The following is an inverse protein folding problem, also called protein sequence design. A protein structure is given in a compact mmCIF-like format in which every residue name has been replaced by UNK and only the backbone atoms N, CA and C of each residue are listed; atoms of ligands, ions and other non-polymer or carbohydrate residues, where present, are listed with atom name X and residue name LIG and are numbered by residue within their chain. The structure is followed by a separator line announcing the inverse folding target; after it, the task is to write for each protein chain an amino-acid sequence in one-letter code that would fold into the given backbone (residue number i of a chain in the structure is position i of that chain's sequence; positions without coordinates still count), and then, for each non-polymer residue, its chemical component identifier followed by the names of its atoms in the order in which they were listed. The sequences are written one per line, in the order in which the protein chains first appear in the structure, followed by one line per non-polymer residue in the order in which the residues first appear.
data_IF_023317406681
#
_entry.id   IF_023317406681
#
_cell.length_a   1.000
_cell.length_b   1.000
_cell.length_c   1.000
_cell.angle_alpha   90.00
_cell.angle_beta   90.00
_cell.angle_gamma   90.00
#
_symmetry.space_group_name_H-M   'P 1'
#
loop_
_entity.id
_entity.type
_entity.pdbx_description
1 polymer ?
#
# COMPACT_ATOMS: atom_id res chain seq x y z
N UNK A 1 2.86 -13.08 4.88
CA UNK A 1 2.24 -13.44 3.35
C UNK A 1 3.50 -13.13 2.52
N UNK A 2 2.60 -13.87 1.44
CA UNK A 2 3.57 -13.84 0.12
C UNK A 2 3.81 -12.54 -0.48
N UNK A 3 5.15 -12.01 -1.07
CA UNK A 3 5.26 -10.83 -1.79
C UNK A 3 4.88 -11.02 -3.44
N UNK A 4 3.86 -10.91 -4.16
CA UNK A 4 3.83 -10.93 -5.80
C UNK A 4 4.31 -9.78 -6.14
N UNK A 5 5.17 -9.85 -7.16
CA UNK A 5 6.08 -9.74 -8.40
C UNK A 5 5.93 -9.41 -9.79
N UNK A 6 5.03 -8.14 -10.40
CA UNK A 6 4.46 -8.44 -11.82
C UNK A 6 5.37 -7.59 -12.43
N UNK A 7 5.51 -7.41 -13.64
CA UNK A 7 5.38 -6.30 -14.74
C UNK A 7 4.58 -5.65 -15.68
N UNK A 8 3.49 -6.38 -15.43
CA UNK A 8 1.87 -6.14 -16.12
C UNK A 8 1.27 -5.35 -14.86
N UNK A 9 0.99 -3.89 -15.29
CA UNK A 9 -0.43 -3.07 -14.47
C UNK A 9 -1.62 -3.95 -14.98
N UNK A 10 -2.17 -4.85 -15.49
CA UNK A 10 -3.17 -6.01 -15.83
C UNK A 10 -3.17 -6.86 -14.95
N UNK A 11 -1.75 -7.25 -14.55
CA UNK A 11 -1.93 -8.52 -13.76
C UNK A 11 -3.03 -9.03 -12.85
N UNK A 12 -3.40 -10.02 -13.27
CA UNK A 12 -5.06 -10.78 -12.54
C UNK A 12 -5.22 -10.49 -10.93
N UNK A 13 -3.91 -10.75 -10.59
CA UNK A 13 -3.13 -10.59 -9.12
C UNK A 13 -3.64 -9.20 -8.17
N UNK A 14 -3.73 -8.39 -8.54
CA UNK A 14 -3.08 -7.06 -8.13
C UNK A 14 -4.75 -7.13 -7.27
N UNK A 15 -5.94 -7.43 -7.63
CA UNK A 15 -7.13 -7.43 -7.61
C UNK A 15 -7.25 -8.45 -5.71
N UNK A 16 -6.45 -9.68 -5.79
CA UNK A 16 -6.27 -10.59 -5.04
C UNK A 16 -5.01 -11.00 -3.72
N UNK A 17 -3.60 -10.69 -3.96
CA UNK A 17 -2.66 -10.29 -3.01
C UNK A 17 -1.94 -9.45 -3.24
N UNK A 18 -1.34 -8.74 -1.74
CA UNK A 18 -0.45 -7.68 -1.61
C UNK A 18 0.95 -7.76 -2.56
N UNK A 19 0.83 -7.04 -3.77
CA UNK A 19 1.79 -6.85 -4.85
C UNK A 19 2.35 -5.54 -5.03
N UNK A 20 3.62 -6.28 -6.11
CA UNK A 20 4.11 -5.15 -6.29
C UNK A 20 4.57 -5.10 -7.92
N UNK A 21 4.61 -4.08 -8.44
CA UNK A 21 5.22 -3.77 -10.12
C UNK A 21 6.27 -3.44 -10.13
N UNK A 22 7.16 -4.03 -11.05
CA UNK A 22 8.42 -3.60 -11.38
C UNK A 22 8.46 -2.97 -13.23
N UNK A 23 9.50 -2.61 -13.62
CA UNK A 23 9.59 -2.35 -14.70
C UNK A 23 9.68 -3.87 -15.31
N UNK A 24 9.65 -3.85 -16.83
CA UNK A 24 9.79 -5.02 -17.87
C UNK A 24 11.05 -4.81 -18.20
N UNK A 25 11.85 -5.42 -17.53
CA UNK A 25 13.36 -6.01 -17.40
C UNK A 25 13.79 -7.11 -18.70
N UNK A 26 14.83 -7.08 -19.62
CA UNK A 26 15.22 -8.40 -19.66
C UNK A 26 15.69 -9.61 -19.00
N UNK A 27 15.87 -10.86 -19.00
CA UNK A 27 16.23 -11.92 -17.69
C UNK A 27 17.91 -11.26 -17.33
N UNK A 28 18.77 -10.95 -18.37
CA UNK A 28 20.25 -10.61 -18.32
C UNK A 28 20.02 -9.11 -17.47
N UNK A 29 19.42 -8.31 -17.50
CA UNK A 29 18.99 -7.04 -16.33
C UNK A 29 18.28 -7.70 -14.37
N UNK A 30 17.69 -8.61 -15.25
CA UNK A 30 17.64 -9.17 -13.68
C UNK A 30 18.52 -10.29 -13.05
N UNK A 31 19.05 -10.17 -13.58
CA UNK A 31 20.05 -11.74 -13.47
C UNK A 31 21.58 -10.70 -12.64
N UNK A 32 21.37 -9.23 -13.04
CA UNK A 32 22.70 -8.45 -12.48
C UNK A 32 22.44 -7.72 -10.93
N UNK A 33 23.32 -7.08 -11.20
CA UNK A 33 23.26 -6.36 -9.40
C UNK A 33 22.51 -5.08 -9.38
N UNK A 34 21.74 -5.15 -10.62
CA UNK A 34 21.09 -3.79 -11.00
C UNK A 34 18.99 -3.91 -9.62
N UNK A 35 19.66 -3.32 -8.98
CA UNK A 35 18.25 -2.81 -8.13
C UNK A 35 16.82 -3.39 -9.07
N UNK A 36 16.12 -4.20 -8.72
CA UNK A 36 14.97 -4.19 -9.04
C UNK A 36 14.47 -2.78 -8.69
N UNK A 37 13.56 -1.60 -9.05
CA UNK A 37 12.51 -0.52 -8.60
C UNK A 37 11.11 -0.85 -8.54
N UNK A 38 10.62 -0.89 -7.30
CA UNK A 38 8.90 -1.00 -7.50
C UNK A 38 8.56 0.16 -8.13
N UNK A 39 7.70 0.04 -9.17
CA UNK A 39 6.79 0.79 -9.90
C UNK A 39 5.31 1.07 -9.24
N UNK A 40 5.00 0.13 -8.74
CA UNK A 40 3.81 0.13 -8.29
C UNK A 40 3.34 -0.64 -7.04
N UNK A 41 2.12 -0.75 -5.88
CA UNK A 41 1.56 -1.63 -4.93
C UNK A 41 2.04 -0.87 -3.61
N UNK A 42 4.13 -0.23 -3.52
CA UNK A 42 4.02 0.25 -2.22
C UNK A 42 3.61 0.86 -2.65
N UNK A 43 2.89 2.06 -1.24
CA UNK A 43 2.00 3.08 -1.16
C UNK A 43 2.15 3.49 0.16
N UNK A 44 2.65 5.38 0.41
CA UNK A 44 2.58 5.83 1.46
C UNK A 44 1.01 6.59 1.74
N UNK A 45 0.87 6.72 3.25
CA UNK A 45 -0.26 7.36 3.68
C UNK A 45 0.60 8.90 3.40
N UNK A 46 -0.64 9.71 3.08
CA UNK A 46 -1.02 11.38 2.44
C UNK A 46 -2.22 11.76 3.25
N UNK A 47 -1.69 12.58 4.25
CA UNK A 47 -2.68 13.45 5.12
C UNK A 47 -2.76 15.08 4.84
N UNK A 48 -3.73 15.89 4.55
CA UNK A 48 -3.29 17.08 4.49
C UNK A 48 -4.69 17.89 4.66
N UNK A 49 -4.60 18.99 5.47
CA UNK A 49 -5.55 20.00 5.45
C UNK A 49 -5.83 20.43 4.24
N UNK A 50 -7.06 20.91 4.02
CA UNK A 50 -7.62 21.52 2.27
C UNK A 50 -7.49 23.27 2.67
N UNK A 51 -6.46 23.62 2.46
CA UNK A 51 -6.31 24.85 2.57
C UNK A 51 -6.02 25.71 1.72
N UNK A 52 -6.10 27.12 1.24
CA UNK A 52 -5.55 28.02 -0.27
C UNK A 52 -4.47 27.52 -0.67
N UNK A 53 -3.78 27.48 0.99
CA UNK A 53 -2.18 27.47 0.92
C UNK A 53 -1.47 25.71 0.77
N UNK A 54 -2.23 25.10 0.48
CA UNK A 54 -2.17 23.26 0.58
C UNK A 54 -1.50 23.42 -0.68
N UNK A 55 -0.67 22.30 -0.79
CA UNK A 55 0.45 22.17 -1.95
C UNK A 55 -0.37 20.79 -3.04
N UNK A 56 -1.34 20.25 -2.55
CA UNK A 56 -2.07 19.57 -3.06
C UNK A 56 -3.86 20.30 -3.42
N UNK A 57 -4.13 20.52 -4.84
CA UNK A 57 -5.34 20.96 -4.92
C UNK A 57 -6.72 19.96 -4.01
N UNK A 58 -7.66 20.52 -4.13
CA UNK A 58 -9.03 20.28 -3.21
C UNK A 58 -9.22 18.92 -4.47
N UNK A 59 -9.55 17.63 -3.92
CA UNK A 59 -9.61 16.21 -4.61
C UNK A 59 -11.59 16.23 -4.97
N UNK A 60 -12.12 17.32 -4.28
CA UNK A 60 -13.80 17.01 -4.33
C UNK A 60 -13.74 18.23 -5.19
N UNK A 61 -13.24 19.53 -5.41
CA UNK A 61 -13.28 20.43 -6.03
C UNK A 61 -12.16 21.60 -6.97
N UNK A 62 -11.09 21.26 -6.76
CA UNK A 62 -9.75 21.47 -7.06
C UNK A 62 -9.21 23.11 -6.35
N UNK A 63 -10.04 23.40 -5.82
CA UNK A 63 -9.87 24.58 -4.47
C UNK A 63 -9.71 24.32 -3.49
N UNK A 64 -10.25 24.76 -2.16
CA UNK A 64 -10.10 24.48 -0.68
C UNK A 64 -11.67 24.30 -0.24
N UNK A 65 -11.87 23.59 0.49
CA UNK A 65 -12.79 22.96 1.02
C UNK A 65 -12.61 22.98 3.05
N UNK A 66 -11.59 23.10 3.74
CA UNK A 66 -11.37 23.42 4.35
C UNK A 66 -11.23 21.94 5.71
N UNK A 67 -11.52 20.94 4.81
CA UNK A 67 -11.50 19.51 5.58
C UNK A 67 -9.80 19.13 5.42
N UNK A 68 -9.89 18.13 6.30
CA UNK A 68 -8.73 17.09 5.96
C UNK A 68 -9.10 16.16 4.83
N UNK A 69 -7.93 15.87 4.34
CA UNK A 69 -7.78 14.62 2.55
C UNK A 69 -7.07 13.66 3.43
N UNK A 70 -6.85 12.45 3.15
CA UNK A 70 -6.11 11.67 3.55
C UNK A 70 -6.04 10.43 2.24
N UNK A 71 -5.07 9.91 1.67
CA UNK A 71 -4.94 9.39 0.56
C UNK A 71 -3.71 8.27 0.49
N UNK A 72 -3.77 7.28 0.02
CA UNK A 72 -2.57 6.04 -0.32
C UNK A 72 -1.71 6.38 -1.71
N UNK A 73 -0.82 7.33 -1.69
CA UNK A 73 0.24 7.79 -2.82
C UNK A 73 1.33 6.87 -2.84
N UNK A 74 1.63 7.02 -4.28
CA UNK A 74 2.81 6.17 -5.22
C UNK A 74 4.14 7.02 -4.28
N UNK A 75 5.18 6.69 -4.01
CA UNK A 75 6.32 7.32 -3.25
C UNK A 75 6.52 8.44 -4.22
N UNK A 76 6.39 8.68 -5.71
CA UNK A 76 6.90 9.38 -6.52
C UNK A 76 5.47 10.88 -6.78
N UNK A 77 4.63 9.91 -5.78
CA UNK A 77 3.24 10.95 -5.71
C UNK A 77 3.41 12.06 -4.03
N UNK A 78 4.18 11.53 -3.72
CA UNK A 78 4.23 11.88 -1.91
C UNK A 78 5.10 13.66 -2.33
N UNK A 79 4.22 14.08 -1.07
CA UNK A 79 4.58 15.57 -0.76
C UNK A 79 5.74 15.60 0.63
N UNK A 80 6.71 15.87 0.96
CA UNK A 80 7.94 15.59 -0.21
C UNK A 80 8.14 14.28 -1.14
N UNK A 81 8.04 13.99 -2.34
CA UNK A 81 8.51 12.80 -2.95
C UNK A 81 9.12 11.27 -1.70
N UNK A 82 8.45 10.23 -1.91
CA UNK A 82 9.45 9.13 -1.12
C UNK A 82 10.25 8.52 -2.11
N UNK A 83 11.60 8.29 -1.61
CA UNK A 83 12.22 7.45 -2.47
C UNK A 83 12.00 6.17 -3.19
N UNK A 84 12.37 5.73 -4.15
CA UNK A 84 11.67 4.20 -4.96
C UNK A 84 12.28 3.29 -4.01
N UNK A 85 11.87 2.06 -3.58
CA UNK A 85 12.18 0.84 -2.50
C UNK A 85 12.20 0.12 -3.96
N UNK A 86 13.38 -0.59 -3.61
CA UNK A 86 13.74 -1.67 -4.73
C UNK A 86 13.14 -3.18 -4.31
N UNK A 87 12.85 -4.33 -4.86
CA UNK A 87 11.86 -4.84 -4.32
C UNK A 87 13.17 -6.23 -3.33
N UNK A 88 14.50 -6.01 -3.16
CA UNK A 88 14.97 -6.85 -2.11
C UNK A 88 14.86 -6.17 -1.23
N UNK A 89 14.69 -4.98 -1.22
CA UNK A 89 14.74 -4.11 -0.08
C UNK A 89 13.43 -4.48 0.69
N UNK A 90 12.65 -4.38 -0.43
CA UNK A 90 11.14 -4.84 0.18
C UNK A 90 10.55 -6.10 1.24
N UNK A 91 11.44 -6.75 0.46
CA UNK A 91 11.56 -8.50 1.16
C UNK A 91 12.72 -8.03 2.27
N UNK A 92 12.74 -7.35 2.62
CA UNK A 92 14.08 -7.56 3.99
C UNK A 92 13.13 -6.85 4.72
N UNK A 93 12.67 -5.69 4.39
CA UNK A 93 12.20 -4.72 5.47
C UNK A 93 10.75 -5.30 5.56
N UNK A 94 9.90 -6.19 5.21
CA UNK A 94 8.58 -6.94 5.17
C UNK A 94 8.91 -8.07 6.17
N UNK A 95 10.09 -8.40 6.20
CA UNK A 95 10.46 -9.90 7.30
C UNK A 95 10.80 -9.15 8.49
N UNK A 96 11.15 -7.55 8.59
CA UNK A 96 11.41 -6.96 9.78
C UNK A 96 10.13 -6.61 10.18
N UNK A 97 9.10 -6.51 9.51
CA UNK A 97 7.32 -5.88 9.86
C UNK A 97 7.57 -4.26 9.44
N UNK A 98 8.84 -3.76 8.86
CA UNK A 98 8.37 -2.28 8.85
C UNK A 98 7.82 -2.15 7.51
N UNK A 99 7.77 -3.30 6.50
CA UNK A 99 6.17 -2.95 5.42
C UNK A 99 5.49 -4.39 5.66
N UNK A 100 4.50 -3.61 5.07
CA UNK A 100 2.89 -4.72 5.84
C UNK A 100 1.82 -4.46 4.76
N UNK A 101 1.64 -5.41 4.66
CA UNK A 101 0.75 -5.79 3.56
C UNK A 101 -0.81 -5.10 4.24
N UNK A 102 -1.77 -4.25 3.22
CA UNK A 102 -2.75 -4.25 3.63
C UNK A 102 -3.82 -3.87 2.57
N UNK A 103 -5.40 -4.17 3.20
CA UNK A 103 -6.26 -4.58 2.31
C UNK A 103 -7.38 -3.05 3.00
N UNK A 104 -7.60 -2.42 1.65
CA UNK A 104 -8.30 -1.25 1.79
C UNK A 104 -9.83 -1.89 1.05
N UNK A 105 -10.78 -1.41 1.69
CA UNK A 105 -12.22 -1.42 1.29
C UNK A 105 -12.16 -0.52 0.41
N UNK A 106 -13.03 -0.32 -1.05
CA UNK A 106 -13.06 0.97 -1.65
C UNK A 106 -14.28 1.92 -0.89
N UNK A 107 -14.37 2.51 -0.77
CA UNK A 107 -15.45 3.67 0.09
C UNK A 107 -17.07 3.39 -0.47
N UNK A 108 -16.80 2.65 -1.84
CA UNK A 108 -18.39 3.00 -2.86
C UNK A 108 -18.88 1.76 -3.21
N UNK A 109 -18.09 0.48 -2.85
CA UNK A 109 -18.21 -0.80 -2.99
C UNK A 109 -17.44 -1.84 -1.81
N UNK A 110 -17.87 -1.87 -1.00
CA UNK A 110 -17.03 -2.94 0.12
C UNK A 110 -16.91 -4.68 -0.12
N UNK A 111 -17.35 -4.64 -1.25
CA UNK A 111 -16.82 -6.22 -1.92
C UNK A 111 -15.68 -5.76 -2.60
N UNK A 112 -15.00 -4.24 -3.02
CA UNK A 112 -13.82 -4.33 -3.87
C UNK A 112 -13.31 -4.06 -2.83
N UNK A 113 -11.67 -4.40 -2.92
CA UNK A 113 -10.90 -3.51 -2.56
C UNK A 113 -9.15 -3.55 -2.38
N UNK A 114 -8.51 -2.48 -2.23
CA UNK A 114 -6.80 -2.53 -3.41
C UNK A 114 -6.36 -3.11 -1.76
N UNK A 115 -5.39 -4.02 -2.41
CA UNK A 115 -3.99 -4.85 -1.98
C UNK A 115 -3.02 -3.99 -1.90
N UNK A 116 -2.38 -3.68 -1.13
CA UNK A 116 -1.37 -2.83 -1.59
C UNK A 116 -0.02 -3.55 0.02
N UNK A 117 1.42 -2.59 -0.22
CA UNK A 117 2.19 -2.61 0.79
C UNK A 117 2.62 -1.27 1.15
N UNK A 118 2.72 -1.14 2.74
CA UNK A 118 2.68 -0.30 3.13
C UNK A 118 4.00 0.01 4.26
N UNK A 119 4.24 1.13 4.87
CA UNK A 119 5.14 1.05 5.88
C UNK A 119 4.23 1.01 6.90
N UNK A 120 4.96 0.02 7.64
CA UNK A 120 4.16 -0.12 9.28
C UNK A 120 3.60 1.46 10.08
N UNK A 121 4.13 2.18 10.39
CA UNK A 121 3.91 3.55 10.94
C UNK A 121 2.74 4.47 10.20
N UNK A 122 2.92 4.12 8.82
CA UNK A 122 1.45 5.21 7.37
C UNK A 122 0.39 3.52 8.03
N UNK A 123 0.43 2.49 7.79
CA UNK A 123 -0.36 1.70 8.23
C UNK A 123 -1.35 2.24 10.19
N UNK A 124 -0.05 2.30 10.60
CA UNK A 124 -0.77 2.48 12.48
C UNK A 124 -1.51 4.11 12.09
N UNK A 125 -1.05 5.33 11.66
CA UNK A 125 -1.26 6.50 11.28
C UNK A 125 -2.91 6.31 10.21
N UNK A 126 -3.20 5.34 9.69
CA UNK A 126 -4.22 5.28 8.72
C UNK A 126 -5.44 4.65 10.13
N UNK A 127 -5.12 3.90 10.46
CA UNK A 127 -5.99 3.16 11.75
C UNK A 127 -6.30 4.54 12.78
N UNK A 128 -5.26 5.31 13.33
CA UNK A 128 -5.67 5.86 13.85
C UNK A 128 -6.82 7.37 13.40
N UNK A 129 -6.57 7.26 12.25
CA UNK A 129 -7.43 8.88 11.30
C UNK A 129 -8.70 8.25 11.22
N UNK A 130 -8.80 6.61 10.74
CA UNK A 130 -10.13 6.18 10.12
C UNK A 130 -11.00 5.80 11.52
N UNK A 131 -10.42 4.85 12.20
CA UNK A 131 -10.71 4.19 13.17
C UNK A 131 -10.16 2.40 12.66
N UNK A 132 -10.44 1.81 13.73
CA UNK A 132 -10.47 0.31 13.54
C UNK A 132 -11.38 -0.02 12.75
N UNK A 133 -10.96 -0.86 11.41
CA UNK A 133 -12.08 -1.64 10.90
C UNK A 133 -11.11 -2.89 10.81
N UNK A 134 -11.74 -4.20 10.79
CA UNK A 134 -11.13 -5.70 10.79
C UNK A 134 -9.87 -5.59 10.83
N UNK A 135 -9.20 -6.16 11.25
CA UNK A 135 -8.10 -7.15 10.81
C UNK A 135 -8.84 -7.85 9.56
N UNK A 136 -7.60 -8.21 8.59
CA UNK A 136 -7.46 -8.92 7.95
C UNK A 136 -7.97 -10.17 8.04
N UNK A 137 -9.08 -10.70 8.13
CA UNK A 137 -9.90 -12.12 8.33
C UNK A 137 -8.27 -13.22 8.28
N UNK A 138 -7.60 -13.78 9.10
CA UNK A 138 -6.02 -14.34 9.05
C UNK A 138 -6.92 -15.29 7.99
N UNK A 139 -5.47 -15.33 7.01
CA UNK A 139 -6.19 -16.25 5.86
C UNK A 139 -6.77 -17.81 6.34
N UNK A 140 -7.62 -17.62 5.57
CA UNK A 140 -8.57 -19.19 5.47
C UNK A 140 -7.69 -20.20 5.91
N UNK A 141 -7.54 -20.98 6.30
CA UNK A 141 -5.98 -21.80 6.50
C UNK A 141 -6.58 -22.83 5.07
N UNK A 142 -5.49 -22.44 4.17
CA UNK A 142 -5.83 -23.07 2.46
C UNK A 142 -7.13 -24.35 2.32
N UNK A 143 -7.99 -23.96 1.87
CA UNK A 143 -9.15 -24.90 2.16
C UNK A 143 -8.11 -26.15 1.45
N UNK A 144 -8.16 -27.29 1.91
CA UNK A 144 -6.82 -28.26 1.09
C UNK A 144 -6.98 -28.57 -0.07
N UNK A 145 -6.10 -27.39 -1.15
CA UNK A 145 -6.80 -27.69 -2.28
C UNK A 145 -5.35 -28.67 -2.67
N UNK A 146 -6.33 -30.11 -3.23
CA UNK A 146 -6.02 -31.33 -3.50
C UNK A 146 -4.88 -30.83 -4.51
N UNK A 147 -3.38 -30.71 -4.15
CA UNK A 147 -2.19 -30.81 -4.77
C UNK A 147 -2.44 -31.77 -6.11
N UNK A 148 -2.78 -31.15 -7.20
CA UNK A 148 -2.86 -31.63 -7.96
C UNK A 148 -1.78 -31.38 -9.25
N UNK A 149 -1.05 -32.28 -9.16
CA UNK A 149 0.36 -32.61 -9.96
C UNK A 149 -0.36 -32.80 -11.45
N UNK A 150 -0.57 -31.92 -12.63
CA UNK A 150 -0.24 -31.94 -13.88
C UNK A 150 0.46 -32.94 -14.67
N UNK A 151 1.21 -33.94 -14.19
CA UNK A 151 1.90 -34.94 -14.81
C UNK A 151 2.36 -34.60 -15.91
N UNK A 152 2.56 -33.15 -16.34
CA UNK A 152 3.57 -32.85 -17.42
C UNK A 152 4.95 -32.44 -16.67
N UNK A 153 5.59 -33.20 -17.57
CA UNK A 153 7.27 -33.43 -18.02
C UNK A 153 7.61 -31.55 -17.53
N UNK A 154 8.59 -31.34 -16.83
CA UNK A 154 9.02 -30.18 -16.69
C UNK A 154 9.57 -29.44 -17.86
N UNK A 155 9.19 -28.50 -18.38
CA UNK A 155 10.07 -28.19 -19.80
C UNK A 155 11.20 -27.79 -19.30
N UNK A 156 12.39 -28.10 -19.37
CA UNK A 156 13.49 -27.31 -18.68
C UNK A 156 13.70 -26.11 -19.79
N UNK A 157 13.22 -25.45 -20.64
CA UNK A 157 13.24 -24.68 -21.58
C UNK A 157 12.38 -23.12 -21.30
N UNK A 158 12.95 -22.33 -20.47
CA UNK A 158 12.11 -21.19 -20.18
C UNK A 158 12.08 -20.40 -20.73
N UNK A 159 11.14 -20.69 -21.67
CA UNK A 159 10.19 -19.70 -22.70
C UNK A 159 9.25 -18.51 -21.74
N UNK A 160 10.19 -17.85 -20.70
CA UNK A 160 9.82 -16.53 -20.52
C UNK A 160 9.57 -15.40 -21.16
N UNK A 161 8.85 -14.92 -21.75
CA UNK A 161 8.16 -13.69 -22.83
C UNK A 161 8.42 -13.85 -24.46
N UNK A 162 7.65 -15.80 -24.17
CA UNK A 162 7.26 -15.96 -25.77
C UNK A 162 5.42 -15.73 -25.79
N UNK A 163 5.60 -14.79 -26.80
CA UNK A 163 3.95 -14.24 -26.88
C UNK A 163 2.92 -15.34 -26.94
N UNK A 164 3.50 -16.34 -26.46
CA UNK A 164 2.68 -17.95 -27.41
C UNK A 164 1.56 -18.37 -25.85
N UNK A 165 2.04 -17.91 -24.37
CA UNK A 165 0.84 -18.57 -23.32
C UNK A 165 0.09 -17.22 -22.78
N UNK A 166 -1.22 -17.57 -23.44
CA UNK A 166 -2.22 -17.08 -22.94
C UNK A 166 -2.61 -17.78 -21.74
N UNK A 167 -2.13 -16.40 -19.88
CA UNK A 167 -2.90 -16.88 -18.92
C UNK A 167 -4.11 -16.82 -19.03
N UNK A 168 -4.83 -18.22 -19.06
CA UNK A 168 -5.91 -18.35 -18.67
C UNK A 168 -6.87 -18.26 -17.47
N UNK A 169 -6.54 -17.32 -17.31
CA UNK A 169 -7.26 -16.72 -15.49
C UNK A 169 -9.22 -16.45 -16.20
N UNK A 170 -9.80 -17.52 -15.68
CA UNK A 170 -10.87 -17.84 -16.20
C UNK A 170 -11.74 -16.85 -14.99
N UNK A 171 -11.17 -16.26 -13.52
CA UNK A 171 -11.58 -15.78 -12.88
C UNK A 171 -12.17 -14.42 -13.47
N UNK A 172 -13.37 -14.11 -13.14
CA UNK A 172 -13.67 -12.15 -13.01
C UNK A 172 -13.05 -11.28 -12.63
N UNK A 173 -12.02 -10.42 -13.43
CA UNK A 173 -11.86 -9.44 -12.80
C UNK A 173 -12.79 -8.70 -11.34
N UNK A 174 -12.17 -8.71 -10.54
CA UNK A 174 -12.73 -7.69 -9.81
C UNK A 174 -12.81 -6.63 -9.56
N UNK A 175 -13.83 -5.66 -9.46
CA UNK A 175 -14.17 -3.97 -9.78
C UNK A 175 -13.11 -3.44 -9.18
N UNK A 176 -12.04 -2.37 -9.71
CA UNK A 176 -11.22 -1.88 -9.53
C UNK A 176 -11.65 -0.40 -8.11
N UNK A 177 -11.38 -1.08 -7.04
CA UNK A 177 -11.23 -0.22 -5.87
C UNK A 177 -10.48 1.09 -6.27
N UNK A 178 -11.01 2.08 -6.19
CA UNK A 178 -9.64 3.51 -5.97
C UNK A 178 -8.85 3.28 -5.23
N UNK A 179 -7.58 2.80 -6.09
CA UNK A 179 -6.20 2.58 -5.60
C UNK A 179 -5.86 4.14 -4.74
N UNK A 180 -6.37 4.91 -4.75
CA UNK A 180 -6.06 5.95 -3.97
C UNK A 180 -6.24 5.89 -2.65
N UNK A 181 -7.67 5.15 -1.98
CA UNK A 181 -8.15 5.51 -0.77
C UNK A 181 -8.46 6.28 -0.26
N UNK A 182 -8.76 7.34 -1.25
CA UNK A 182 -9.16 8.65 -0.83
C UNK A 182 -10.43 8.65 0.22
N UNK A 183 -10.18 9.71 1.44
CA UNK A 183 -11.34 9.73 2.26
C UNK A 183 -11.14 11.13 2.79
N UNK A 184 -12.08 11.93 2.78
CA UNK A 184 -12.26 12.93 3.01
C UNK A 184 -13.38 13.25 3.95
N UNK A 185 -12.33 14.04 5.16
CA UNK A 185 -13.43 14.73 6.61
C UNK A 185 -13.64 16.66 6.18
N UNK A 186 -14.84 16.48 6.84
CA UNK A 186 -15.12 17.81 6.60
C UNK A 186 -15.12 18.68 8.03
N UNK A 187 -13.94 17.89 8.68
CA UNK A 187 -13.75 18.35 10.10
C UNK A 187 -12.18 17.28 10.47
N UNK A 188 -11.61 17.98 10.64
CA UNK A 188 -10.14 16.97 11.67
C UNK A 188 -10.79 15.97 12.65
N UNK A 189 -10.60 14.57 12.62
CA UNK A 189 -11.32 13.64 13.53
C UNK A 189 -10.32 13.87 14.68
N UNK A 190 -11.23 13.83 15.80
CA UNK A 190 -11.25 14.48 16.99
C UNK A 190 -9.51 13.32 17.52
N UNK A 191 -10.09 12.42 17.88
CA UNK A 191 -8.82 11.05 18.00
C UNK A 191 -7.70 10.75 17.15
N UNK A 192 -7.34 12.48 16.43
CA UNK A 192 -5.95 12.23 15.80
C UNK A 192 -5.51 13.36 16.93
N UNK A 193 -5.85 13.99 17.82
CA UNK A 193 -6.15 15.46 18.75
C UNK A 193 -5.42 14.22 20.03
N UNK A 194 -5.16 13.21 20.52
CA UNK A 194 -4.57 12.59 21.57
C UNK A 194 -3.58 12.77 21.87
N UNK A 195 -3.06 14.23 22.31
CA UNK A 195 -2.37 14.68 22.62
C UNK A 195 -1.67 13.93 23.88
N UNK A 196 -0.54 13.24 24.06
CA UNK A 196 -0.92 12.30 25.60
C UNK A 196 -1.00 13.22 26.89
N UNK A 197 -1.32 12.82 27.51
CA UNK A 197 -1.50 13.70 28.66
C UNK A 197 -0.76 13.04 29.84
N UNK A 198 0.36 13.58 29.00
CA UNK A 198 1.72 13.45 30.08
C UNK A 198 1.40 14.98 31.32
N UNK A 199 0.93 14.87 32.61
CA UNK A 199 0.93 16.25 33.38
C UNK A 199 2.53 16.99 33.00
N UNK A 200 2.67 17.60 32.10
CA UNK A 200 3.91 18.25 32.47
C UNK A 200 3.97 19.28 33.57
N UNK A 201 4.27 18.81 34.64
CA UNK A 201 5.08 19.16 35.60
C UNK A 201 5.85 19.93 35.91
N UNK A 202 5.93 21.11 35.18
CA UNK A 202 7.19 22.24 35.28
C UNK A 202 7.74 22.12 36.92
N UNK A 203 8.95 21.26 36.82
CA UNK A 203 9.82 21.44 38.05
C UNK A 203 9.95 22.49 38.02
N UNK A 204 9.53 23.62 38.65
CA UNK A 204 10.59 25.07 38.63
C UNK A 204 11.12 24.85 40.09
N UNK A 205 12.72 25.18 40.14
CA UNK A 205 13.19 24.78 41.13
C UNK A 205 13.48 25.85 41.82
N UNK A 206 13.52 26.22 43.01
CA UNK A 206 13.11 27.59 44.10
C UNK A 206 13.81 28.93 43.19
N UNK A 207 14.93 28.31 42.88
CA UNK A 207 16.11 29.67 42.08
C UNK A 207 15.42 30.12 41.08
N UNK A 208 14.60 29.15 39.83
CA UNK A 208 13.63 30.01 39.08
C UNK A 208 12.66 31.00 39.11
N UNK A 209 12.49 30.65 40.34
CA UNK A 209 11.08 31.76 41.19
C UNK A 209 11.19 32.94 42.10
N UNK A 210 12.36 33.31 41.91
CA UNK A 210 13.18 34.62 42.39
C UNK A 210 13.04 35.99 41.21
#
# INVERSE_FOLDING_TARGET
MPLWVTNDDRAALIDRAPWVRVDDLPWRAIASDRAMLVRGGVRHLQDWACTPAAPRPCPLNGSSCGGLHVAWSLPALCLPPKPHTGVDALVAASAEGDYVPMKIPAQHNPRASTRLWTPAADRDRWRNIIGEDEALPDAEPPMQATLTFTEEDLDSTCRYGEDTRVFDDRRPRRDHADASGLHTFPEVPQRIFRIPRQPQRLNVSPEQRA
#
